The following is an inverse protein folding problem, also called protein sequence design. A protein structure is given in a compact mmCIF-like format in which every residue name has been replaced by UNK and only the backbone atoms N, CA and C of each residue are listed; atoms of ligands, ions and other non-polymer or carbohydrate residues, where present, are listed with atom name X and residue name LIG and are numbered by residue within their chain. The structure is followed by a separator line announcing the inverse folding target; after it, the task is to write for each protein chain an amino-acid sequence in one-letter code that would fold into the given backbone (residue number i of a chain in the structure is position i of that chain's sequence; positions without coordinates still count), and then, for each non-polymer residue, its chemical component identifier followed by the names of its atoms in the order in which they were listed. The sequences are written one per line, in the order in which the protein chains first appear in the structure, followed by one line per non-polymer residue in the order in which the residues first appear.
data_IF_726587374004
#
_entry.id   IF_726587374004
#
_cell.length_a   1.000
_cell.length_b   1.000
_cell.length_c   1.000
_cell.angle_alpha   90.00
_cell.angle_beta   90.00
_cell.angle_gamma   90.00
#
_symmetry.space_group_name_H-M   'P 1'
#
loop_
_entity.id
_entity.type
_entity.pdbx_description
1 polymer ?
#
# COMPACT_ATOMS: atom_id res chain seq x y z
N UNK A 1 -26.35 -2.51 16.97
CA UNK A 1 -26.72 -0.98 17.85
C UNK A 1 -26.37 -0.34 19.01
N UNK A 2 -25.69 0.84 19.02
CA UNK A 2 -25.35 1.75 17.99
C UNK A 2 -23.72 2.93 17.93
N UNK A 3 -23.11 2.08 17.73
CA UNK A 3 -21.31 2.39 17.38
C UNK A 3 -20.78 1.82 16.50
N UNK A 4 -20.78 1.51 15.17
CA UNK A 4 -20.46 1.59 13.86
C UNK A 4 -20.79 2.64 12.98
N UNK A 5 -21.21 3.98 13.30
CA UNK A 5 -21.51 5.09 13.04
C UNK A 5 -20.55 6.32 12.67
N UNK A 6 -19.70 5.62 13.63
CA UNK A 6 -18.32 6.91 13.61
C UNK A 6 -16.74 6.57 13.23
N UNK A 7 -16.53 5.92 12.41
CA UNK A 7 -15.44 5.41 11.80
C UNK A 7 -15.57 5.85 10.17
N UNK A 8 -16.22 6.23 9.47
CA UNK A 8 -16.37 7.14 8.10
C UNK A 8 -16.01 8.45 8.41
N UNK A 9 -14.84 8.94 8.63
CA UNK A 9 -14.37 9.96 8.58
C UNK A 9 -12.76 10.14 8.83
N UNK A 10 -12.30 9.87 7.98
CA UNK A 10 -10.78 10.33 7.82
C UNK A 10 -9.83 10.08 6.32
N UNK A 11 -10.34 9.52 5.55
CA UNK A 11 -9.95 9.46 3.74
C UNK A 11 -10.36 10.54 2.95
N UNK A 12 -11.30 11.62 3.28
CA UNK A 12 -12.01 13.13 2.77
C UNK A 12 -11.17 14.00 3.54
N UNK A 13 -9.70 14.08 2.74
CA UNK A 13 -9.07 15.58 2.53
C UNK A 13 -7.92 15.58 1.74
N UNK A 14 -7.81 15.00 0.49
CA UNK A 14 -6.51 15.85 0.03
C UNK A 14 -7.23 15.56 -1.66
N UNK A 15 -7.70 16.67 -2.40
CA UNK A 15 -7.48 16.68 -3.66
C UNK A 15 -7.61 15.65 -4.34
N UNK A 16 -8.84 14.90 -4.82
CA UNK A 16 -9.63 13.93 -6.15
C UNK A 16 -9.15 14.87 -7.09
N UNK A 17 -8.40 14.64 -8.37
CA UNK A 17 -8.83 15.09 -9.45
C UNK A 17 -10.14 14.74 -10.21
N UNK A 18 -10.46 15.77 -10.89
CA UNK A 18 -12.19 15.43 -11.05
C UNK A 18 -12.50 14.62 -12.04
N UNK A 19 -13.63 13.47 -11.29
CA UNK A 19 -14.56 12.82 -11.91
C UNK A 19 -14.02 12.26 -13.66
N UNK A 20 -12.66 11.61 -13.43
CA UNK A 20 -12.11 10.42 -14.13
C UNK A 20 -13.38 9.29 -14.69
N UNK A 21 -14.42 9.45 -15.20
CA UNK A 21 -15.33 8.40 -15.28
C UNK A 21 -14.56 7.33 -16.39
N UNK A 22 -13.83 6.57 -16.11
CA UNK A 22 -12.72 5.28 -16.68
C UNK A 22 -13.95 4.41 -17.26
N UNK A 23 -13.79 4.15 -18.84
CA UNK A 23 -14.55 3.51 -20.03
C UNK A 23 -14.19 2.16 -19.54
N UNK A 24 -14.66 1.51 -19.26
CA UNK A 24 -14.48 0.09 -19.55
C UNK A 24 -14.98 -0.90 -21.04
N UNK A 25 -14.45 -1.57 -21.38
CA UNK A 25 -14.39 -1.86 -22.55
C UNK A 25 -15.07 -4.10 -22.18
N UNK A 26 -16.03 -4.01 -21.81
CA UNK A 26 -16.22 -5.60 -21.81
C UNK A 26 -17.00 -6.56 -22.34
N UNK A 27 -16.88 -7.74 -22.20
CA UNK A 27 -17.62 -8.53 -23.20
C UNK A 27 -19.13 -8.75 -21.96
N UNK A 28 -20.60 -8.40 -22.79
CA UNK A 28 -21.29 -8.85 -22.30
C UNK A 28 -22.09 -10.12 -22.05
N UNK A 29 -21.95 -10.99 -20.91
CA UNK A 29 -21.78 -12.79 -20.70
C UNK A 29 -23.09 -13.16 -21.04
N UNK A 30 -24.15 -12.70 -21.32
CA UNK A 30 -25.55 -12.64 -21.65
C UNK A 30 -25.81 -13.15 -23.16
N UNK A 31 -25.15 -11.90 -23.93
CA UNK A 31 -25.11 -11.47 -25.36
C UNK A 31 -23.93 -11.42 -26.11
N UNK A 32 -22.72 -11.92 -25.72
CA UNK A 32 -21.58 -11.99 -26.24
C UNK A 32 -20.73 -10.74 -27.06
N UNK A 33 -21.84 -9.34 -27.16
CA UNK A 33 -21.25 -8.40 -27.78
C UNK A 33 -20.38 -7.76 -26.78
N UNK A 34 -19.13 -6.77 -27.49
CA UNK A 34 -18.34 -6.20 -26.66
C UNK A 34 -19.93 -4.35 -26.50
N UNK A 35 -19.24 -4.52 -24.65
CA UNK A 35 -20.14 -3.32 -24.17
C UNK A 35 -19.09 -2.54 -23.56
N UNK A 36 -19.22 -1.41 -23.65
CA UNK A 36 -19.09 -0.19 -22.81
C UNK A 36 -19.51 0.30 -21.60
N UNK A 37 -18.95 0.07 -20.53
CA UNK A 37 -19.53 0.20 -19.49
C UNK A 37 -18.84 1.54 -18.72
N UNK A 38 -19.32 2.57 -18.10
CA UNK A 38 -18.59 3.41 -17.26
C UNK A 38 -18.76 3.34 -16.10
N UNK A 39 -16.97 3.18 -14.98
CA UNK A 39 -16.98 2.82 -13.60
C UNK A 39 -16.67 4.29 -12.89
N UNK A 40 -17.63 4.88 -12.16
CA UNK A 40 -17.18 5.70 -11.02
C UNK A 40 -16.02 5.65 -9.98
N UNK A 41 -15.46 6.12 -9.67
CA UNK A 41 -14.19 6.04 -8.77
C UNK A 41 -14.91 5.41 -7.47
N UNK A 42 -16.05 5.41 -6.65
CA UNK A 42 -16.91 5.21 -5.48
C UNK A 42 -16.82 3.51 -5.96
N UNK A 43 -17.36 2.77 -6.83
CA UNK A 43 -17.18 1.45 -7.37
C UNK A 43 -15.76 1.15 -6.96
N UNK A 44 -15.05 1.59 -7.85
CA UNK A 44 -13.60 0.90 -7.65
C UNK A 44 -13.13 1.18 -6.28
N UNK A 45 -13.33 2.11 -5.49
CA UNK A 45 -13.26 1.97 -3.80
C UNK A 45 -13.74 0.90 -3.64
N UNK A 46 -14.94 0.87 -3.21
CA UNK A 46 -15.92 -0.72 -2.66
C UNK A 46 -15.23 -1.91 -3.31
N UNK A 47 -14.66 -1.99 -4.21
CA UNK A 47 -14.12 -2.73 -4.90
C UNK A 47 -12.49 -3.40 -4.76
N UNK A 48 -11.90 -2.31 -4.12
CA UNK A 48 -10.55 -2.38 -3.65
C UNK A 48 -10.15 -2.45 -1.76
N UNK A 49 -11.42 -2.47 -1.03
CA UNK A 49 -11.60 -1.92 0.29
C UNK A 49 -10.61 -3.46 1.04
N UNK A 50 -11.28 -4.36 0.74
CA UNK A 50 -11.21 -5.85 0.99
C UNK A 50 -9.47 -6.13 0.79
N UNK A 51 -8.90 -6.24 -0.77
CA UNK A 51 -7.71 -6.42 -0.43
C UNK A 51 -6.58 -5.30 0.16
N UNK A 52 -6.92 -3.99 -0.04
CA UNK A 52 -6.06 -2.76 1.11
C UNK A 52 -6.23 -3.07 2.61
N UNK A 53 -7.66 -3.95 2.86
CA UNK A 53 -7.44 -3.89 4.44
C UNK A 53 -6.72 -4.85 4.60
N UNK A 54 -6.48 -6.62 3.69
CA UNK A 54 -5.61 -7.05 3.99
C UNK A 54 -3.78 -6.59 4.53
N UNK A 55 -3.34 -5.55 3.36
CA UNK A 55 -2.47 -5.23 3.68
C UNK A 55 -1.77 -4.04 4.70
N UNK A 56 -3.45 -3.58 5.53
CA UNK A 56 -3.28 -3.13 6.70
C UNK A 56 -2.82 -3.83 7.54
N UNK A 57 -3.50 -5.54 7.63
CA UNK A 57 -3.77 -6.42 8.73
C UNK A 57 -1.98 -7.38 8.72
N UNK A 58 -1.54 -7.53 7.57
CA UNK A 58 -0.11 -8.18 6.97
C UNK A 58 0.69 -6.67 7.93
N UNK A 59 0.30 -5.73 8.00
CA UNK A 59 1.57 -4.69 8.56
C UNK A 59 1.20 -4.95 10.14
N UNK A 60 -0.07 -4.54 10.49
CA UNK A 60 0.08 -4.72 11.89
C UNK A 60 0.71 -6.46 12.26
N UNK A 61 0.33 -7.13 12.11
CA UNK A 61 0.52 -8.55 12.21
C UNK A 61 2.39 -8.70 12.41
N UNK A 62 2.25 -7.93 11.51
CA UNK A 62 4.52 -7.59 11.60
C UNK A 62 4.94 -6.86 12.64
N UNK A 63 4.04 -5.78 12.46
CA UNK A 63 4.70 -5.00 14.36
C UNK A 63 4.48 -5.72 15.52
N UNK A 64 3.38 -6.61 15.59
CA UNK A 64 2.88 -7.26 16.84
C UNK A 64 4.21 -8.76 16.94
N UNK A 65 4.31 -9.60 15.86
CA UNK A 65 5.74 -10.24 15.92
C UNK A 65 6.76 -10.01 16.28
N UNK A 66 7.28 -8.74 15.82
CA UNK A 66 8.24 -7.64 15.93
C UNK A 66 8.61 -8.09 17.54
N UNK A 67 10.03 -8.39 18.08
CA UNK A 67 10.84 -8.69 19.13
C UNK A 67 10.22 -7.05 19.73
N UNK A 68 9.95 -6.68 21.59
CA UNK A 68 10.14 -5.53 21.18
C UNK A 68 11.52 -4.55 21.70
N UNK A 69 12.62 -5.14 21.31
CA UNK A 69 13.99 -4.40 21.35
C UNK A 69 13.96 -3.66 20.40
N UNK A 70 13.40 -4.04 18.93
CA UNK A 70 13.31 -3.03 17.44
C UNK A 70 12.20 -2.62 17.63
N UNK A 71 11.27 -2.64 18.23
CA UNK A 71 9.61 -1.90 18.24
C UNK A 71 10.06 -0.40 18.78
N UNK A 72 11.05 0.34 19.39
CA UNK A 72 11.32 1.30 19.67
C UNK A 72 11.65 1.90 18.71
N UNK A 73 12.28 1.31 18.20
CA UNK A 73 13.29 1.89 16.74
C UNK A 73 11.90 2.37 15.54
N UNK A 74 10.98 1.22 15.57
CA UNK A 74 10.36 1.24 14.50
C UNK A 74 9.29 2.51 14.62
N UNK A 75 9.00 2.47 15.86
CA UNK A 75 8.43 3.78 16.42
C UNK A 75 9.06 5.09 16.53
N UNK A 76 10.42 5.22 16.73
CA UNK A 76 10.79 6.38 16.26
C UNK A 76 11.40 6.85 14.74
N UNK A 77 11.81 5.88 14.08
CA UNK A 77 12.24 6.08 12.76
C UNK A 77 11.05 6.03 11.13
N UNK A 78 9.24 5.37 12.26
CA UNK A 78 8.36 5.23 11.35
C UNK A 78 8.60 3.88 9.99
N UNK A 79 7.29 3.86 9.39
CA UNK A 79 7.02 2.82 8.38
C UNK A 79 7.46 3.41 6.78
N UNK A 80 8.14 3.23 6.29
CA UNK A 80 8.52 3.50 4.82
C UNK A 80 7.75 2.86 4.13
N UNK A 81 6.77 3.39 3.02
CA UNK A 81 6.24 2.31 2.01
C UNK A 81 6.47 2.99 0.53
N UNK A 82 6.49 1.79 -0.27
CA UNK A 82 7.45 1.92 -1.42
C UNK A 82 6.53 1.21 -2.34
N UNK A 83 6.69 1.35 -3.73
CA UNK A 83 6.28 0.65 -4.51
C UNK A 83 5.18 1.53 -5.56
N UNK A 84 4.30 1.08 -6.49
CA UNK A 84 3.12 1.32 -6.95
C UNK A 84 1.97 1.49 -6.19
N UNK A 85 1.61 0.28 -4.95
CA UNK A 85 0.34 0.95 -4.36
C UNK A 85 0.62 1.96 -2.93
N UNK A 86 2.22 2.37 -2.73
CA UNK A 86 2.34 3.04 -2.11
C UNK A 86 1.16 4.98 -2.52
N UNK A 87 0.95 4.78 -3.86
CA UNK A 87 0.31 6.03 -4.37
C UNK A 87 -1.37 6.01 -4.60
N UNK A 88 -1.63 4.69 -3.83
CA UNK A 88 -2.76 5.03 -3.79
C UNK A 88 -3.26 6.15 -2.83
N UNK A 89 -4.31 6.72 -3.24
CA UNK A 89 -4.55 8.11 -2.18
C UNK A 89 -5.10 7.36 -0.74
N UNK A 90 -4.81 8.17 -0.07
CA UNK A 90 -5.48 7.94 1.80
C UNK A 90 -4.30 6.70 1.71
N UNK A 91 -3.64 5.75 1.44
CA UNK A 91 -2.96 4.76 1.99
C UNK A 91 -1.80 4.88 2.87
N UNK A 92 -1.26 5.88 2.93
CA UNK A 92 -0.55 6.20 3.82
C UNK A 92 -1.55 6.72 5.14
N UNK A 93 -2.19 7.28 5.38
CA UNK A 93 -3.09 7.87 6.54
C UNK A 93 -3.82 6.66 6.99
N UNK A 94 -4.79 5.95 6.08
CA UNK A 94 -5.06 4.49 6.43
C UNK A 94 -3.84 3.46 7.08
N UNK A 95 -2.56 3.57 7.08
CA UNK A 95 -1.61 2.99 7.57
C UNK A 95 -1.40 3.63 9.00
N UNK A 96 -0.94 4.87 8.69
CA UNK A 96 -0.90 5.66 9.94
C UNK A 96 -1.89 6.03 10.98
N UNK A 97 -2.91 6.01 10.66
CA UNK A 97 -4.49 5.86 11.74
C UNK A 97 -4.41 4.09 12.58
N UNK A 98 -4.49 3.61 11.89
CA UNK A 98 -4.52 1.81 11.79
C UNK A 98 -3.33 1.40 13.30
N UNK A 99 -2.08 2.44 12.44
CA UNK A 99 -0.64 1.34 13.30
C UNK A 99 -0.14 2.80 14.69
N UNK A 100 -1.23 3.83 14.25
CA UNK A 100 -0.23 4.90 15.47
C UNK A 100 1.22 5.53 14.95
N UNK A 101 1.82 4.77 13.95
CA UNK A 101 3.36 5.04 13.96
C UNK A 101 3.42 5.78 12.65
N UNK A 102 4.58 6.73 12.66
CA UNK A 102 4.62 7.38 11.45
C UNK A 102 4.98 6.54 9.99
N UNK A 103 4.25 7.15 9.29
CA UNK A 103 4.64 6.33 7.80
C UNK A 103 4.71 7.98 6.57
N UNK A 104 5.98 7.37 5.75
CA UNK A 104 6.56 8.12 4.97
C UNK A 104 6.55 7.55 3.75
N UNK A 105 5.97 7.99 2.51
CA UNK A 105 6.60 7.07 1.25
C UNK A 105 7.77 7.77 0.67
N UNK A 106 8.51 6.72 0.01
CA UNK A 106 10.02 6.54 -0.37
C UNK A 106 9.30 7.67 -1.48
N UNK A 107 10.69 8.22 -1.59
CA UNK A 107 10.76 9.73 -2.46
C UNK A 107 10.88 9.09 -4.35
N UNK A 108 11.64 8.16 -4.41
CA UNK A 108 11.25 7.24 -5.69
C UNK A 108 10.16 6.29 -5.15
N UNK A 109 8.62 5.61 -5.45
CA UNK A 109 8.29 4.48 -5.18
C UNK A 109 8.33 3.63 -6.07
N UNK A 110 7.89 3.79 -7.40
CA UNK A 110 8.34 3.11 -8.68
C UNK A 110 9.74 2.75 -8.67
N UNK A 111 10.87 3.24 -8.57
CA UNK A 111 12.29 2.81 -9.04
C UNK A 111 12.73 2.30 -7.99
N UNK A 112 12.44 2.22 -6.49
CA UNK A 112 12.93 2.35 -5.25
C UNK A 112 14.03 0.47 -5.33
N UNK A 113 12.78 -0.07 -5.85
CA UNK A 113 13.21 -1.34 -6.17
C UNK A 113 14.92 -2.10 -6.89
N UNK A 114 14.69 -1.14 -8.15
CA UNK A 114 15.27 -1.66 -9.23
C UNK A 114 16.92 -0.48 -8.69
N UNK A 115 16.67 0.54 -8.22
CA UNK A 115 18.08 1.46 -7.74
C UNK A 115 18.48 0.65 -6.61
N UNK A 116 18.07 0.11 -5.39
CA UNK A 116 18.10 -0.72 -4.31
C UNK A 116 19.04 -2.05 -5.08
N UNK A 117 18.50 -2.94 -5.92
CA UNK A 117 19.13 -3.98 -6.43
C UNK A 117 19.95 -3.23 -7.32
N UNK A 118 20.61 -2.16 -7.90
CA UNK A 118 21.64 -1.69 -8.49
C UNK A 118 22.84 -1.40 -7.66
N UNK A 119 22.48 -0.61 -6.28
CA UNK A 119 23.42 -0.41 -5.39
C UNK A 119 23.66 -1.49 -4.51
N UNK A 120 23.53 -2.64 -4.48
CA UNK A 120 24.15 -3.96 -3.65
C UNK A 120 25.18 -4.20 -5.33
N UNK A 121 25.00 -4.43 -6.29
CA UNK A 121 25.92 -4.37 -7.37
C UNK A 121 27.23 -3.85 -7.01
N UNK A 122 27.00 -2.71 -6.90
CA UNK A 122 28.23 -1.89 -6.66
C UNK A 122 29.15 -1.97 -5.14
N UNK A 123 28.20 -2.89 -4.61
CA UNK A 123 28.87 -3.32 -2.88
C UNK A 123 29.32 -4.46 -2.62
N UNK A 124 30.14 -4.64 -3.10
CA UNK A 124 31.04 -6.24 -3.08
C UNK A 124 30.85 -6.90 -2.07
N UNK A 125 31.14 -6.16 -0.28
CA UNK A 125 30.92 -6.55 0.76
C UNK A 125 29.28 -7.41 1.21
N UNK A 126 28.03 -6.65 0.80
CA UNK A 126 26.80 -6.81 0.72
C UNK A 126 26.54 -8.23 0.03
N UNK A 127 27.12 -7.86 -1.74
CA UNK A 127 26.97 -9.42 -2.75
C UNK A 127 28.08 -10.92 -1.66
N UNK A 128 29.18 -10.74 -1.49
CA UNK A 128 29.49 -11.84 -0.23
C UNK A 128 28.79 -12.35 0.52
N UNK A 129 28.09 -11.53 1.15
CA UNK A 129 27.16 -11.77 2.22
C UNK A 129 25.73 -12.69 2.04
N UNK A 130 25.28 -12.26 0.55
CA UNK A 130 24.19 -12.76 -0.71
C UNK A 130 24.76 -14.10 -0.72
N UNK A 131 26.00 -14.78 -1.17
CA UNK A 131 26.47 -15.87 -2.04
C UNK A 131 26.71 -16.38 -0.87
N UNK A 132 27.20 -16.64 0.26
CA UNK A 132 27.22 -17.19 1.34
C UNK A 132 26.43 -17.83 2.05
N UNK A 133 25.04 -17.63 1.54
CA UNK A 133 23.68 -18.42 2.06
C UNK A 133 24.05 -18.03 3.41
N UNK A 134 24.32 -17.00 4.31
CA UNK A 134 24.59 -16.75 5.72
C UNK A 134 22.97 -16.08 6.40
N UNK A 135 21.92 -16.78 5.71
CA UNK A 135 20.64 -16.72 6.53
C UNK A 135 20.44 -17.60 7.61
N UNK A 136 21.33 -17.47 8.85
CA UNK A 136 20.56 -17.61 9.89
C UNK A 136 20.80 -16.82 11.06
#
# INVERSE_FOLDING_TARGET
WPTCAATSTSMAAHSAPPAASSFCSTINVCSGLPRKISVSGAEVREAIVEPVARIVEAVKLTVENTPPELISDIVQSGIVIAGGGSLLNGMKELIQGETGITVVVAEDPLTCVARGAGQVLERVPILERLEKGNLR
#
